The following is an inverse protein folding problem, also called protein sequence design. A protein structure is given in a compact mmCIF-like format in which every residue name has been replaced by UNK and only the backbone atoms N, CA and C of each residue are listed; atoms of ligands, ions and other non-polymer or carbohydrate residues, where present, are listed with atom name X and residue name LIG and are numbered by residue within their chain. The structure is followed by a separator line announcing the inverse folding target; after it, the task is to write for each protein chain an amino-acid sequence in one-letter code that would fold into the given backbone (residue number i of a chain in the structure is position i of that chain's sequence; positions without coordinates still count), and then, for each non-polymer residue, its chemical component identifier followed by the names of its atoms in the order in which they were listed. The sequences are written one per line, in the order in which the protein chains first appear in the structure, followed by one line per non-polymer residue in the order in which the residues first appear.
data_IF_664298569742
#
_entry.id   IF_664298569742
#
_cell.length_a   1.000
_cell.length_b   1.000
_cell.length_c   1.000
_cell.angle_alpha   90.00
_cell.angle_beta   90.00
_cell.angle_gamma   90.00
#
_symmetry.space_group_name_H-M   'P 1'
#
loop_
_entity.id
_entity.type
_entity.pdbx_description
1 polymer ?
#
# COMPACT_ATOMS: atom_id res chain seq x y z
N UNK A 1 15.02 11.82 -0.48
CA UNK A 1 13.65 12.10 -0.12
C UNK A 1 13.41 13.13 0.00
N UNK A 2 11.40 13.45 -0.41
CA UNK A 2 11.46 14.32 -0.91
C UNK A 2 10.33 14.83 0.25
N UNK A 3 10.58 14.80 1.48
CA UNK A 3 10.22 15.35 2.74
C UNK A 3 8.36 14.51 2.92
N UNK A 4 7.83 14.08 1.91
CA UNK A 4 6.13 13.71 2.24
C UNK A 4 6.30 12.92 3.31
N UNK A 5 5.20 12.91 4.05
CA UNK A 5 4.82 12.28 5.66
C UNK A 5 3.57 11.70 5.21
N UNK A 6 3.24 11.63 3.65
CA UNK A 6 1.80 11.03 3.76
C UNK A 6 1.97 10.17 2.59
N UNK A 7 0.79 8.80 2.84
CA UNK A 7 0.84 7.87 1.58
C UNK A 7 -0.53 8.32 0.76
N UNK A 8 -0.49 8.11 -0.20
CA UNK A 8 -1.94 8.19 -0.85
C UNK A 8 -2.11 6.79 -1.72
N UNK A 9 -3.31 6.52 -1.62
CA UNK A 9 -3.36 4.78 -2.30
C UNK A 9 -4.96 5.24 -3.33
N UNK A 10 -4.89 4.94 -4.37
CA UNK A 10 -6.00 4.54 -5.38
C UNK A 10 -6.17 3.17 -5.70
N UNK A 11 -7.44 2.82 -5.72
CA UNK A 11 -7.91 1.27 -6.61
C UNK A 11 -8.65 1.54 -7.68
N UNK A 12 -8.94 1.14 -8.67
CA UNK A 12 -9.87 0.87 -9.85
C UNK A 12 -11.02 0.10 -8.83
N UNK A 13 -10.74 -0.68 -8.31
CA UNK A 13 -12.14 -1.83 -7.70
C UNK A 13 -13.12 -0.85 -6.59
N UNK A 14 -12.19 0.44 -6.36
CA UNK A 14 -12.77 1.10 -4.28
C UNK A 14 -13.15 2.59 -5.53
N UNK A 15 -14.17 3.34 -4.69
CA UNK A 15 -14.26 4.64 -4.82
C UNK A 15 -13.26 5.53 -4.04
N UNK A 16 -12.33 6.12 -5.02
CA UNK A 16 -11.94 7.06 -3.79
C UNK A 16 -10.31 7.00 -3.75
N UNK A 17 -9.56 8.38 -3.30
CA UNK A 17 -8.10 7.93 -2.94
C UNK A 17 -8.25 7.97 -1.31
N UNK A 18 -7.54 6.99 -0.69
CA UNK A 18 -7.23 7.20 0.65
C UNK A 18 -5.80 7.84 0.56
N UNK A 19 -5.34 8.85 1.61
CA UNK A 19 -4.82 9.76 1.71
C UNK A 19 -4.61 9.31 3.35
N UNK A 20 -3.29 9.15 3.67
CA UNK A 20 -3.19 8.55 5.23
C UNK A 20 -1.65 9.05 5.26
N UNK A 21 -1.47 9.70 6.92
CA UNK A 21 0.07 9.66 6.98
C UNK A 21 0.47 7.93 7.36
N UNK A 22 2.36 8.05 6.73
CA UNK A 22 3.12 7.14 6.84
C UNK A 22 3.25 6.52 8.10
N UNK A 23 3.12 7.40 9.07
CA UNK A 23 3.31 6.49 10.84
C UNK A 23 1.54 6.59 11.12
N UNK A 24 0.87 6.02 9.97
CA UNK A 24 -0.67 5.58 10.66
C UNK A 24 -0.45 4.29 11.30
N UNK A 25 -1.00 3.77 12.62
CA UNK A 25 -0.91 2.39 13.18
C UNK A 25 -2.47 1.71 12.94
N UNK A 26 -3.47 2.78 13.14
CA UNK A 26 -4.81 2.25 13.17
C UNK A 26 -5.15 1.07 11.60
N UNK A 27 -6.02 -0.03 11.93
CA UNK A 27 -6.13 -0.60 10.99
C UNK A 27 -7.61 -0.24 10.07
N UNK A 28 -7.52 -0.36 9.30
CA UNK A 28 -8.58 0.10 8.23
C UNK A 28 -9.81 -1.31 8.04
N UNK A 29 -10.94 -0.44 8.37
CA UNK A 29 -12.37 -1.08 8.40
C UNK A 29 -13.22 -1.04 6.91
N UNK A 30 -14.44 -1.97 6.93
CA UNK A 30 -15.26 -1.98 5.79
C UNK A 30 -14.59 -1.41 4.33
N UNK A 31 -15.11 -0.77 3.50
CA UNK A 31 -14.07 -0.59 2.10
C UNK A 31 -13.00 -0.20 2.05
N UNK A 32 -12.32 0.29 3.28
CA UNK A 32 -10.75 0.52 3.27
C UNK A 32 -9.90 -0.78 3.50
N UNK A 33 -10.57 -1.73 4.12
CA UNK A 33 -9.87 -2.50 4.53
C UNK A 33 -8.78 -3.58 3.60
N UNK A 34 -8.92 -2.95 2.55
CA UNK A 34 -7.93 -3.14 1.26
C UNK A 34 -6.32 -2.30 1.58
N UNK A 35 -6.68 -1.50 1.70
CA UNK A 35 -5.19 -0.48 2.39
C UNK A 35 -4.15 -1.26 3.01
N UNK A 36 -4.89 -1.77 4.35
CA UNK A 36 -4.20 -2.57 4.98
C UNK A 36 -3.06 -3.48 4.80
N UNK A 37 -3.01 -4.06 3.60
CA UNK A 37 -2.32 -4.85 2.39
C UNK A 37 -1.05 -4.06 2.18
N UNK A 38 -1.17 -2.93 2.09
CA UNK A 38 -0.08 -2.33 1.51
C UNK A 38 0.43 -1.38 2.42
N UNK A 39 -0.15 -1.33 3.80
CA UNK A 39 0.50 -0.55 5.15
C UNK A 39 1.46 -1.34 5.75
N UNK A 40 0.81 -2.98 5.53
CA UNK A 40 1.32 -3.49 6.29
C UNK A 40 2.83 -4.11 5.83
N UNK A 41 3.49 -4.32 4.27
CA UNK A 41 3.91 -4.23 3.64
C UNK A 41 5.19 -2.95 4.46
N UNK A 42 4.52 -1.57 4.03
CA UNK A 42 5.21 -0.39 4.19
C UNK A 42 5.95 -0.65 5.49
N UNK A 43 4.86 -0.58 6.89
CA UNK A 43 5.25 -1.08 8.04
C UNK A 43 6.53 -2.26 7.99
N UNK A 44 6.60 -3.08 7.46
CA UNK A 44 7.83 -4.53 7.66
C UNK A 44 8.95 -3.78 7.11
N UNK A 45 8.88 -2.95 5.86
CA UNK A 45 10.09 -2.68 5.60
C UNK A 45 10.70 -1.12 6.51
N UNK A 46 9.90 -0.75 6.93
CA UNK A 46 10.27 0.61 8.19
C UNK A 46 10.69 -0.16 9.21
N UNK A 47 9.91 -1.60 9.80
CA UNK A 47 10.76 -2.12 11.08
C UNK A 47 12.01 -2.33 10.25
N UNK A 48 12.41 -3.04 9.44
CA UNK A 48 13.88 -3.73 9.08
C UNK A 48 14.39 -2.15 9.02
N UNK A 49 14.08 -1.09 9.16
CA UNK A 49 15.47 0.02 9.13
C UNK A 49 15.48 0.79 7.47
N UNK A 50 14.48 0.44 7.10
CA UNK A 50 14.85 1.28 5.93
C UNK A 50 13.97 2.62 5.59
N UNK A 51 14.72 3.77 4.96
CA UNK A 51 13.89 5.20 5.12
C UNK A 51 12.73 5.14 3.72
N UNK A 52 11.98 4.09 4.30
CA UNK A 52 10.21 4.42 3.33
C UNK A 52 9.80 6.25 3.73
N UNK A 53 9.49 7.11 2.80
CA UNK A 53 8.97 7.97 2.68
C UNK A 53 7.36 8.14 2.06
N UNK A 54 6.75 8.96 2.46
CA UNK A 54 4.98 9.04 1.82
C UNK A 54 5.59 8.91 0.06
N UNK A 55 4.40 8.78 -0.12
CA UNK A 55 4.23 7.69 -1.88
C UNK A 55 2.67 8.37 -2.47
N UNK A 56 2.02 8.35 -3.73
CA UNK A 56 1.29 8.20 -3.99
C UNK A 56 1.34 6.72 -5.01
N UNK A 57 0.39 6.06 -4.81
CA UNK A 57 0.38 5.15 -6.06
C UNK A 57 -1.40 4.46 -6.25
N UNK A 58 -1.61 4.10 -7.52
CA UNK A 58 -2.55 3.80 -7.94
C UNK A 58 -2.79 2.11 -8.28
N UNK A 59 -3.74 0.96 -7.24
CA UNK A 59 -3.38 -0.35 -8.07
C UNK A 59 -4.51 -0.63 -8.72
N UNK A 60 -4.52 -1.21 -10.02
CA UNK A 60 -5.31 -1.57 -11.17
C UNK A 60 -5.20 -3.04 -11.29
N UNK A 61 -6.48 -3.22 -11.36
CA UNK A 61 -6.34 -5.33 -10.74
C UNK A 61 -8.14 -5.10 -11.84
N UNK A 62 -7.93 -6.60 -12.73
CA UNK A 62 -8.36 -7.50 -13.62
C UNK A 62 -8.89 -8.41 -12.65
N UNK A 63 -8.73 -8.60 -11.43
CA UNK A 63 -9.01 -9.75 -10.98
C UNK A 63 -10.56 -9.58 -10.03
N UNK A 64 -11.23 -10.92 -10.50
CA UNK A 64 -12.50 -10.70 -9.53
C UNK A 64 -12.15 -10.99 -8.29
N UNK A 65 -13.15 -9.76 -7.07
CA UNK A 65 -12.72 -10.13 -5.82
C UNK A 65 -13.55 -11.32 -5.45
N UNK A 66 -12.70 -12.10 -4.49
CA UNK A 66 -13.11 -13.20 -4.13
C UNK A 66 -13.42 -14.34 -4.82
N UNK A 67 -12.44 -14.34 -5.97
CA UNK A 67 -11.99 -16.07 -6.87
C UNK A 67 -11.15 -16.85 -6.40
N UNK A 68 -10.55 -16.48 -5.29
CA UNK A 68 -9.75 -17.42 -4.82
C UNK A 68 -8.02 -17.18 -4.97
N UNK A 69 -7.85 -16.09 -5.98
CA UNK A 69 -6.59 -16.31 -6.39
C UNK A 69 -5.74 -15.45 -6.01
N UNK A 70 -5.72 -15.17 -4.55
CA UNK A 70 -4.54 -14.58 -3.65
C UNK A 70 -4.53 -13.10 -3.71
N UNK A 71 -5.29 -12.49 -4.15
CA UNK A 71 -5.46 -10.86 -4.53
C UNK A 71 -4.53 -9.99 -3.71
N UNK A 72 -4.65 -10.62 -2.47
CA UNK A 72 -4.32 -10.03 -1.04
C UNK A 72 -2.53 -9.90 -1.52
N UNK A 73 -1.71 -11.45 -1.70
CA UNK A 73 -0.36 -11.64 -2.02
C UNK A 73 -0.19 -10.97 -3.31
N UNK A 74 -0.82 -10.90 -4.56
CA UNK A 74 -0.47 -9.68 -5.46
C UNK A 74 -0.50 -8.24 -4.65
N UNK A 75 -1.29 -7.63 -4.16
CA UNK A 75 -1.05 -6.34 -3.62
C UNK A 75 -0.02 -6.75 -2.75
N UNK A 76 0.42 -7.00 -2.08
CA UNK A 76 1.64 -7.24 -1.01
C UNK A 76 2.51 -7.13 -1.83
N UNK A 77 2.69 -8.10 -2.63
CA UNK A 77 3.77 -7.67 -3.68
C UNK A 77 4.28 -6.39 -4.88
N UNK A 78 3.03 -6.14 -5.55
CA UNK A 78 3.19 -5.12 -5.97
C UNK A 78 3.37 -3.82 -4.89
N UNK A 79 2.83 -3.44 -3.52
CA UNK A 79 3.37 -2.64 -3.02
C UNK A 79 4.92 -2.93 -2.34
N UNK A 80 5.80 -4.03 -2.57
CA UNK A 80 6.97 -4.31 -2.06
C UNK A 80 7.73 -3.54 -3.29
N UNK A 81 7.48 -4.08 -4.29
CA UNK A 81 7.37 -3.87 -6.00
C UNK A 81 8.27 -2.25 -5.67
N UNK A 82 7.15 -1.47 -5.12
CA UNK A 82 7.16 -0.09 -5.36
C UNK A 82 8.13 0.72 -4.28
N UNK A 83 7.76 -0.24 -2.75
CA UNK A 83 9.06 0.58 -1.61
C UNK A 83 10.30 -0.05 -2.83
N UNK A 84 10.40 -0.93 -2.95
CA UNK A 84 11.84 -1.38 -3.08
C UNK A 84 12.42 -0.65 -4.52
N UNK A 85 11.89 0.10 -5.48
CA UNK A 85 12.21 0.71 -6.54
C UNK A 85 12.13 2.16 -6.02
N UNK A 86 11.45 2.45 -4.80
CA UNK A 86 11.92 4.12 -4.06
C UNK A 86 13.38 3.82 -3.29
N UNK A 87 13.63 2.94 -3.09
CA UNK A 87 15.04 2.41 -2.17
C UNK A 87 15.74 2.27 -3.18
N UNK A 88 15.53 2.17 -3.94
CA UNK A 88 16.61 1.78 -5.40
C UNK A 88 17.59 0.28 -4.80
N UNK A 89 16.54 -0.74 -4.29
CA UNK A 89 17.02 -2.06 -3.70
C UNK A 89 16.73 -2.93 -5.17
#
# INVERSE_FOLDING_TARGET
ANGRSEVRLSSSQSHGDLVVPLEHKTPFSGDKSWANYAFGVVAKYRDAGHPVTGFDVKFESNLPLGAGLSSSAALETATALVVEGMLGL
#
